data_IF_092931770419
#
_entry.id   IF_092931770419
#
_cell.length_a   1.000
_cell.length_b   1.000
_cell.length_c   1.000
_cell.angle_alpha   90.00
_cell.angle_beta   90.00
_cell.angle_gamma   90.00
#
_symmetry.space_group_name_H-M   'P 1'
#
loop_
_entity.id
_entity.type
_entity.pdbx_description
1 polymer ?
#
# COMPACT_ATOMS: atom_id res chain seq x y z
N UNK A 1 24.23 -11.60 29.76
CA UNK A 1 23.38 -10.59 29.19
C UNK A 1 24.07 -10.30 27.91
N UNK A 2 23.93 -11.12 26.94
CA UNK A 2 24.67 -10.79 25.62
C UNK A 2 24.69 -11.27 24.77
N UNK A 3 23.29 -11.78 24.53
CA UNK A 3 22.57 -12.58 22.89
C UNK A 3 21.65 -11.55 22.46
N UNK A 4 21.66 -10.42 23.17
CA UNK A 4 20.32 -9.54 22.77
C UNK A 4 20.94 -8.56 21.59
N UNK A 5 22.40 -8.37 21.31
CA UNK A 5 22.91 -7.20 20.69
C UNK A 5 23.60 -7.56 19.15
N UNK A 6 23.40 -8.83 18.70
CA UNK A 6 24.48 -9.38 17.63
C UNK A 6 22.65 -9.75 16.35
N UNK A 7 21.46 -9.41 16.97
CA UNK A 7 20.38 -9.96 15.92
C UNK A 7 19.87 -9.06 15.39
N UNK A 8 20.95 -7.55 15.58
CA UNK A 8 20.32 -6.64 14.90
C UNK A 8 21.23 -5.57 13.23
N UNK A 9 22.16 -6.85 12.71
CA UNK A 9 22.69 -6.36 11.74
C UNK A 9 21.97 -6.93 10.43
N UNK A 10 21.46 -8.26 10.79
CA UNK A 10 21.08 -9.07 9.68
C UNK A 10 19.65 -9.23 9.03
N UNK A 11 18.80 -7.71 9.77
CA UNK A 11 17.57 -7.83 9.05
C UNK A 11 17.35 -6.82 8.14
N UNK A 12 18.21 -7.24 6.84
CA UNK A 12 17.67 -6.29 6.09
C UNK A 12 17.31 -6.74 4.87
N UNK A 13 17.14 -8.42 4.88
CA UNK A 13 16.85 -9.27 3.44
C UNK A 13 15.67 -9.65 3.51
N UNK A 14 14.99 -9.47 4.41
CA UNK A 14 13.82 -10.50 4.31
C UNK A 14 11.98 -9.24 5.17
N UNK A 15 11.17 -9.22 3.94
CA UNK A 15 10.36 -8.45 4.46
C UNK A 15 9.14 -8.73 5.36
N UNK A 16 9.21 -10.06 5.42
CA UNK A 16 8.64 -11.42 6.00
C UNK A 16 8.67 -11.63 7.68
N UNK A 17 9.65 -11.04 8.02
CA UNK A 17 9.60 -10.71 9.90
C UNK A 17 8.98 -9.83 10.22
N UNK A 18 7.84 -10.86 10.50
CA UNK A 18 6.83 -10.03 11.81
C UNK A 18 7.59 -9.62 13.18
N UNK A 19 7.76 -8.39 13.43
CA UNK A 19 7.52 -7.55 14.71
C UNK A 19 5.40 -7.43 15.09
N UNK A 20 5.44 -8.62 15.35
CA UNK A 20 3.92 -8.55 16.49
C UNK A 20 4.09 -7.21 17.18
N UNK A 21 3.67 -6.19 16.12
CA UNK A 21 3.59 -4.85 17.08
C UNK A 21 2.22 -5.14 18.29
N UNK A 22 2.12 -4.33 19.07
CA UNK A 22 1.15 -4.73 20.05
C UNK A 22 -0.06 -3.56 19.39
N UNK A 23 0.23 -2.87 18.19
CA UNK A 23 -0.72 -2.52 17.35
C UNK A 23 -1.61 -3.67 16.90
N UNK A 24 -1.30 -4.95 16.36
CA UNK A 24 -1.99 -5.89 15.71
C UNK A 24 -3.01 -6.75 16.35
N UNK A 25 -2.93 -6.50 17.48
CA UNK A 25 -4.24 -7.21 18.56
C UNK A 25 -5.23 -6.02 19.04
N UNK A 26 -5.61 -6.21 17.64
CA UNK A 26 -7.28 -4.93 17.85
C UNK A 26 -7.85 -5.44 18.93
N UNK A 27 -8.37 -6.63 19.55
CA UNK A 27 -9.22 -6.86 20.02
C UNK A 27 -8.72 -6.85 21.84
N UNK A 28 -7.48 -6.44 21.94
CA UNK A 28 -6.48 -7.00 22.85
C UNK A 28 -6.19 -7.75 23.76
N UNK A 29 -6.52 -9.50 23.08
CA UNK A 29 -6.60 -10.65 23.84
C UNK A 29 -5.32 -11.12 24.12
N UNK A 30 -4.34 -10.64 23.52
CA UNK A 30 -2.61 -10.75 23.55
C UNK A 30 -2.89 -12.43 22.65
N UNK A 31 -3.59 -12.13 21.61
CA UNK A 31 -3.82 -13.71 20.56
C UNK A 31 -3.48 -12.23 19.37
N UNK A 32 -2.90 -13.49 17.99
CA UNK A 32 -3.20 -12.94 17.03
C UNK A 32 -4.02 -13.63 15.93
N UNK A 33 -5.73 -13.30 15.77
CA UNK A 33 -6.42 -14.15 15.12
C UNK A 33 -5.95 -14.12 13.65
N UNK A 34 -6.51 -14.50 12.88
CA UNK A 34 -6.22 -14.62 11.35
C UNK A 34 -6.76 -13.70 10.95
N UNK A 35 -7.77 -12.99 11.61
CA UNK A 35 -8.51 -11.64 10.60
C UNK A 35 -6.85 -10.66 11.09
N UNK A 36 -7.18 -10.48 12.23
CA UNK A 36 -5.97 -9.92 12.21
C UNK A 36 -4.27 -9.69 11.91
N UNK A 37 -3.85 -10.75 11.40
CA UNK A 37 -2.76 -11.37 10.75
C UNK A 37 -3.09 -10.83 9.64
N UNK A 38 -3.97 -10.98 8.57
CA UNK A 38 -4.38 -10.47 7.36
C UNK A 38 -4.52 -8.90 7.41
N UNK A 39 -5.09 -8.48 8.17
CA UNK A 39 -4.88 -7.09 8.53
C UNK A 39 -3.74 -6.53 8.73
N UNK A 40 -2.81 -7.05 9.47
CA UNK A 40 -1.49 -6.65 9.67
C UNK A 40 -0.57 -6.98 8.53
N UNK A 41 -0.80 -7.80 7.39
CA UNK A 41 -0.40 -7.81 6.45
C UNK A 41 -0.02 -6.61 5.42
N UNK A 42 -1.63 -6.88 5.18
CA UNK A 42 -2.57 -5.44 4.35
C UNK A 42 -1.91 -4.08 4.41
N UNK A 43 -1.65 -3.87 5.85
CA UNK A 43 -0.76 -2.68 6.43
C UNK A 43 0.63 -2.41 5.83
N UNK A 44 1.35 -3.81 6.60
CA UNK A 44 2.83 -3.63 6.21
C UNK A 44 3.05 -3.51 3.88
N UNK A 45 2.13 -4.25 3.51
CA UNK A 45 1.95 -4.37 2.14
C UNK A 45 1.95 -2.80 1.45
N UNK A 46 1.01 -2.12 2.17
CA UNK A 46 0.67 -0.62 1.99
C UNK A 46 1.90 0.25 2.44
N UNK A 47 2.29 -0.08 3.66
CA UNK A 47 3.29 1.29 3.97
C UNK A 47 4.87 0.79 3.10
N UNK A 48 4.95 -0.32 2.95
CA UNK A 48 6.19 -0.65 1.24
C UNK A 48 5.81 -0.01 0.27
N UNK A 49 4.28 -0.08 -0.27
CA UNK A 49 4.15 0.37 -1.21
C UNK A 49 4.32 1.95 -1.25
N UNK A 50 3.69 2.62 -0.48
CA UNK A 50 4.03 4.12 -0.10
C UNK A 50 5.21 4.37 -0.25
N UNK A 51 6.50 3.80 0.44
CA UNK A 51 7.71 3.75 0.85
C UNK A 51 8.68 3.80 -0.28
N UNK A 52 7.52 3.04 -1.59
CA UNK A 52 8.28 2.45 -2.60
C UNK A 52 8.49 4.06 -3.65
N UNK A 53 7.58 4.99 -3.36
CA UNK A 53 7.09 6.75 -4.03
C UNK A 53 8.19 7.52 -3.43
N UNK A 54 8.77 7.19 -1.94
CA UNK A 54 9.80 7.98 -1.27
C UNK A 54 11.02 8.64 -2.17
N UNK A 55 10.95 9.77 -2.36
CA UNK A 55 12.37 10.56 -2.87
C UNK A 55 11.89 10.53 -4.58
N UNK A 56 10.38 9.87 -5.04
CA UNK A 56 9.87 10.32 -6.44
C UNK A 56 9.89 11.74 -6.35
N UNK A 57 10.23 12.27 -7.40
CA UNK A 57 9.46 13.62 -8.31
C UNK A 57 8.34 13.78 -8.79
N UNK A 58 7.88 15.03 -9.24
CA UNK A 58 6.56 14.94 -9.49
C UNK A 58 6.16 14.41 -11.26
N UNK A 59 7.34 14.18 -12.00
CA UNK A 59 7.56 13.14 -13.35
C UNK A 59 7.40 11.86 -12.70
N UNK A 60 8.13 11.57 -12.17
CA UNK A 60 8.30 9.86 -11.92
C UNK A 60 6.88 9.39 -11.11
N UNK A 61 5.91 10.28 -10.48
CA UNK A 61 4.72 9.99 -10.03
C UNK A 61 3.91 9.89 -10.50
N UNK A 62 3.79 10.79 -12.09
CA UNK A 62 3.29 11.00 -13.43
C UNK A 62 3.57 9.82 -14.19
N UNK A 63 4.42 9.24 -14.42
CA UNK A 63 5.09 8.34 -15.18
C UNK A 63 4.33 7.32 -14.71
N UNK A 64 4.61 7.35 -13.08
CA UNK A 64 3.83 5.76 -12.33
C UNK A 64 2.25 5.79 -12.45
N UNK A 65 1.44 7.16 -12.18
CA UNK A 65 0.18 7.17 -12.32
C UNK A 65 -0.14 6.83 -13.59
N UNK A 66 0.68 6.95 -14.80
CA UNK A 66 0.59 6.92 -16.60
C UNK A 66 0.22 5.53 -16.65
N UNK A 67 0.56 4.64 -16.06
CA UNK A 67 1.15 2.98 -16.27
C UNK A 67 -0.45 2.36 -15.91
N UNK A 68 -1.29 2.83 -15.17
CA UNK A 68 -2.22 2.36 -14.67
C UNK A 68 -3.44 3.03 -14.93
N UNK A 69 -3.02 4.15 -15.14
CA UNK A 69 -4.59 4.80 -15.77
C UNK A 69 -5.03 5.22 -17.55
N UNK A 70 -6.26 4.97 -17.26
CA UNK A 70 -6.77 4.60 -18.40
C UNK A 70 -7.05 6.18 -18.99
N UNK A 71 -7.75 6.75 -20.07
CA UNK A 71 -8.16 7.79 -20.95
C UNK A 71 -9.97 7.08 -20.96
N UNK A 72 -10.87 7.82 -20.56
CA UNK A 72 -11.81 7.68 -20.85
C UNK A 72 -12.94 8.89 -21.32
N UNK A 73 -13.18 8.72 -21.76
CA UNK A 73 -14.24 9.70 -23.15
C UNK A 73 -13.47 10.91 -23.23
N UNK A 74 -12.77 11.39 -21.85
CA UNK A 74 -11.81 12.88 -22.64
C UNK A 74 -10.41 12.66 -22.86
N UNK A 75 -9.88 13.65 -23.62
CA UNK A 75 -8.24 13.22 -23.47
C UNK A 75 -7.63 13.72 -22.52
N UNK A 76 -8.28 14.84 -21.68
CA UNK A 76 -7.70 15.59 -20.69
C UNK A 76 -7.80 14.90 -19.02
N UNK A 77 -8.53 14.14 -18.93
CA UNK A 77 -8.79 13.50 -17.70
C UNK A 77 -8.33 11.62 -17.92
N UNK A 78 -7.51 11.66 -17.51
CA UNK A 78 -6.82 9.96 -16.65
C UNK A 78 -7.61 10.04 -15.78
N UNK A 79 -7.68 8.55 -15.34
CA UNK A 79 -8.37 8.16 -13.71
C UNK A 79 -7.39 6.58 -13.58
N UNK A 80 -7.40 6.06 -12.83
CA UNK A 80 -6.84 4.75 -12.32
C UNK A 80 -8.22 3.90 -11.42
N UNK A 81 -8.89 3.03 -12.50
CA UNK A 81 -10.05 2.14 -11.97
C UNK A 81 -9.72 1.13 -10.99
N UNK A 82 -10.88 0.86 -10.33
CA UNK A 82 -10.01 -0.47 -9.03
C UNK A 82 -9.99 -1.20 -9.65
N UNK A 83 -10.31 -2.04 -10.98
CA UNK A 83 -9.24 -2.98 -11.81
C UNK A 83 -7.81 -2.76 -12.03
N UNK A 84 -7.72 -1.57 -11.64
CA UNK A 84 -5.71 -1.21 -12.38
C UNK A 84 -5.21 -0.89 -10.77
N UNK A 85 -5.87 -0.78 -9.45
CA UNK A 85 -5.52 -0.80 -8.65
C UNK A 85 -4.97 -2.49 -7.97
N UNK A 86 -6.45 -3.25 -8.49
CA UNK A 86 -6.12 -4.48 -8.30
C UNK A 86 -4.89 -5.27 -9.12
N UNK A 87 -4.36 -4.66 -10.19
CA UNK A 87 -3.35 -4.81 -11.31
C UNK A 87 -1.69 -4.74 -10.49
N UNK A 88 -1.79 -2.99 -9.96
CA UNK A 88 -0.97 -2.39 -9.63
C UNK A 88 -0.55 -3.04 -7.86
N UNK A 89 -1.49 -3.76 -6.64
CA UNK A 89 -1.14 -4.56 -6.05
C UNK A 89 -0.54 -5.64 -6.08
N UNK A 90 -0.64 -6.17 -7.31
CA UNK A 90 0.02 -7.73 -7.88
C UNK A 90 1.15 -7.42 -8.47
N UNK A 91 1.55 -6.12 -9.16
CA UNK A 91 2.67 -6.06 -9.97
C UNK A 91 3.26 -5.61 -8.95
N UNK A 92 3.63 -4.54 -7.71
CA UNK A 92 4.15 -4.50 -6.43
C UNK A 92 3.83 -5.65 -5.08
N UNK A 93 3.63 -7.08 -5.69
CA UNK A 93 3.98 -8.07 -4.96
C UNK A 93 2.94 -8.22 -3.57
N UNK A 94 1.99 -6.96 -3.45
CA UNK A 94 1.31 -7.71 -2.43
C UNK A 94 1.10 -9.21 -1.82
N UNK A 95 1.49 -9.22 -0.52
CA UNK A 95 0.95 -10.59 -0.13
C UNK A 95 -0.19 -11.12 0.08
N UNK A 96 -1.04 -10.71 0.05
CA UNK A 96 -2.16 -11.22 -0.10
C UNK A 96 -2.94 -10.12 -1.07
N UNK A 97 -3.68 -10.52 -2.43
CA UNK A 97 -4.57 -9.40 -2.92
C UNK A 97 -6.38 -10.36 -3.07
N UNK A 98 -6.80 -9.41 -2.20
CA UNK A 98 -8.41 -10.25 -2.68
C UNK A 98 -9.28 -8.60 -3.56
N UNK A 99 -10.49 -8.62 -3.64
CA UNK A 99 -11.30 -7.73 -4.60
C UNK A 99 -11.06 -6.55 -3.28
N UNK A 100 -11.79 -7.25 -1.96
CA UNK A 100 -12.26 -6.33 -0.97
C UNK A 100 -10.44 -5.52 -0.83
N UNK A 101 -9.72 -6.18 -0.52
CA UNK A 101 -8.59 -5.17 -0.32
C UNK A 101 -7.93 -4.22 -1.85
N UNK A 102 -8.36 -4.41 -2.93
CA UNK A 102 -8.55 -3.79 -3.66
C UNK A 102 -9.49 -2.71 -3.54
N UNK A 103 -10.35 -2.79 -3.15
CA UNK A 103 -11.74 -1.70 -2.95
C UNK A 103 -11.42 -0.80 -1.67
N UNK A 104 -10.33 -1.54 -1.12
CA UNK A 104 -10.17 -0.79 0.24
C UNK A 104 -8.95 0.27 0.14
N UNK A 105 -7.76 -0.23 -0.93
CA UNK A 105 -7.00 0.57 -1.40
C UNK A 105 -7.42 1.59 -2.11
N UNK A 106 -8.50 1.06 -2.96
CA UNK A 106 -8.78 2.48 -3.82
C UNK A 106 -10.02 3.50 -3.30
N UNK A 107 -10.33 3.24 -2.18
CA UNK A 107 -11.21 3.96 -1.50
C UNK A 107 -10.10 4.77 -0.54
N UNK A 108 -9.16 4.49 -0.04
CA UNK A 108 -7.95 5.01 0.17
C UNK A 108 -7.34 6.11 -0.76
N UNK A 109 -7.06 6.04 -1.78
CA UNK A 109 -6.72 6.17 -2.55
C UNK A 109 -7.70 7.64 -3.15
N UNK A 110 -8.41 7.58 -3.26
CA UNK A 110 -9.58 8.77 -3.93
C UNK A 110 -10.22 9.30 -2.49
N UNK A 111 -9.13 10.12 -2.33
CA UNK A 111 -9.04 11.55 -1.18
C UNK A 111 -10.40 12.48 -1.31
N UNK A 112 -10.78 12.81 -2.61
CA UNK A 112 -12.23 13.73 -2.65
C UNK A 112 -13.56 12.53 -2.44
N UNK A 113 -13.04 11.25 -3.24
CA UNK A 113 -14.35 10.70 -2.70
C UNK A 113 -15.39 10.56 -3.71
N UNK A 114 -14.83 11.25 -4.92
CA UNK A 114 -15.68 11.17 -6.18
C UNK A 114 -15.95 10.16 -7.16
N UNK A 115 -15.31 8.64 -6.60
CA UNK A 115 -15.17 7.76 -7.11
C UNK A 115 -14.32 6.80 -8.35
N UNK A 116 -13.09 7.88 -8.49
CA UNK A 116 -12.18 8.03 -9.58
C UNK A 116 -11.26 8.14 -8.51
N UNK A 117 -10.18 7.57 -8.90
CA UNK A 117 -8.84 7.62 -8.33
C UNK A 117 -7.71 8.58 -9.74
N UNK A 118 -7.88 10.24 -9.66
CA UNK A 118 -7.04 11.41 -10.69
C UNK A 118 -5.59 10.92 -9.95
N UNK A 119 -5.09 12.29 -11.21
CA UNK A 119 -2.96 12.40 -10.60
C UNK A 119 -3.54 13.08 -9.47
N UNK A 120 -4.16 13.89 -9.13
CA UNK A 120 -4.45 15.33 -7.58
C UNK A 120 -4.22 13.94 -6.69
N UNK A 121 -5.07 12.76 -6.50
CA UNK A 121 -5.69 12.11 -5.91
C UNK A 121 -4.51 10.86 -5.42
N UNK A 122 -3.70 10.38 -6.21
CA UNK A 122 -2.67 9.99 -6.58
C UNK A 122 -1.33 10.45 -5.64
N UNK A 123 -1.19 11.56 -6.60
CA UNK A 123 -0.17 12.84 -5.98
C UNK A 123 -0.49 12.86 -4.03
N UNK A 124 -1.70 13.34 -3.44
CA UNK A 124 -2.14 13.25 -2.31
C UNK A 124 -1.40 11.88 -1.67
N UNK A 125 -1.93 11.02 -2.37
CA UNK A 125 -2.33 9.97 -1.44
C UNK A 125 -0.49 9.19 -1.06
N UNK A 126 0.35 9.46 -2.66
CA UNK A 126 1.82 8.91 -1.97
C UNK A 126 2.52 9.76 -1.29
N UNK A 127 2.29 11.20 -1.30
CA UNK A 127 2.94 12.34 -0.46
C UNK A 127 2.68 12.47 0.70
N UNK A 128 1.07 11.66 1.53
CA UNK A 128 0.88 11.72 2.52
C UNK A 128 1.82 11.37 3.82
N UNK A 129 2.71 12.05 4.36
CA UNK A 129 3.18 11.71 5.70
C UNK A 129 3.50 13.11 6.43
#
# INVERSE_FOLDING_TARGET
>A
MQVLLHYQSEIREAPCLLFVRADYDADKNNLIDFGEFVEALYNVDKEMFLESFEGFDQVDIQLEFDKYAIDDMSPTKKHIPESRVKEMMLDRKFTCVTSLDAKRLFQEMDVNKDGVVDLADFKECVQRR
#
